data_IF_975765172234
#
_entry.id   IF_975765172234
#
_cell.length_a   1.000
_cell.length_b   1.000
_cell.length_c   1.000
_cell.angle_alpha   90.00
_cell.angle_beta   90.00
_cell.angle_gamma   90.00
#
_symmetry.space_group_name_H-M   'P 1'
#
loop_
_entity.id
_entity.type
_entity.pdbx_description
1 polymer ?
#
# COMPACT_ATOMS: atom_id res chain seq x y z
N UNK A 1 -12.29 -33.40 72.46
CA UNK A 1 -12.00 -34.97 72.54
C UNK A 1 -11.91 -36.12 71.43
N UNK A 2 -11.05 -35.92 71.14
CA UNK A 2 -10.34 -37.03 69.48
C UNK A 2 -11.69 -38.60 70.03
N UNK A 3 -12.49 -38.61 68.61
CA UNK A 3 -13.53 -40.17 68.47
C UNK A 3 -13.64 -40.31 67.09
N UNK A 4 -13.68 -41.64 66.49
CA UNK A 4 -13.00 -42.21 65.49
C UNK A 4 -14.11 -42.14 64.35
N UNK A 5 -13.97 -41.75 63.44
CA UNK A 5 -14.95 -41.72 62.15
C UNK A 5 -15.82 -43.26 61.91
N UNK A 6 -17.00 -43.21 61.76
CA UNK A 6 -17.55 -44.91 61.22
C UNK A 6 -18.52 -44.21 60.08
N UNK A 7 -17.96 -45.59 58.96
CA UNK A 7 -18.36 -45.78 57.71
C UNK A 7 -19.39 -46.61 57.47
N UNK A 8 -20.09 -46.46 56.88
CA UNK A 8 -21.41 -46.82 56.18
C UNK A 8 -21.99 -46.33 54.93
N UNK A 9 -21.53 -47.04 53.60
CA UNK A 9 -22.35 -48.17 53.14
C UNK A 9 -24.16 -47.89 52.87
N UNK A 10 -24.46 -47.08 51.95
CA UNK A 10 -24.86 -48.11 50.69
C UNK A 10 -26.42 -48.60 51.23
N UNK A 11 -28.08 -48.49 50.32
CA UNK A 11 -28.52 -47.94 49.25
C UNK A 11 -29.87 -48.41 49.35
N UNK A 12 -30.54 -48.16 48.15
CA UNK A 12 -31.75 -47.83 47.25
C UNK A 12 -32.81 -47.20 47.51
N UNK A 13 -32.59 -46.66 46.24
CA UNK A 13 -34.31 -46.61 45.42
C UNK A 13 -35.72 -45.52 45.67
N UNK A 14 -36.18 -44.98 44.61
CA UNK A 14 -37.34 -44.14 44.78
C UNK A 14 -37.61 -42.98 44.12
N UNK A 15 -37.71 -43.09 42.39
CA UNK A 15 -38.28 -42.73 41.50
C UNK A 15 -39.10 -41.65 41.14
N UNK A 16 -39.05 -40.87 40.13
CA UNK A 16 -39.58 -40.24 39.08
C UNK A 16 -40.28 -39.02 39.46
N UNK A 17 -40.11 -37.91 38.79
CA UNK A 17 -40.85 -37.36 37.50
C UNK A 17 -40.39 -36.29 37.01
N UNK A 18 -40.26 -36.09 35.77
CA UNK A 18 -40.58 -34.55 34.43
C UNK A 18 -39.67 -33.48 34.09
N UNK A 19 -39.19 -34.09 33.25
CA UNK A 19 -38.17 -33.56 32.56
C UNK A 19 -38.71 -32.21 31.92
N UNK A 20 -38.03 -31.00 32.49
CA UNK A 20 -38.28 -29.73 31.53
C UNK A 20 -37.67 -29.74 30.53
N UNK A 21 -38.07 -29.88 29.11
CA UNK A 21 -36.94 -29.40 28.55
C UNK A 21 -36.93 -27.75 28.13
N UNK A 22 -35.63 -27.51 28.59
CA UNK A 22 -35.57 -25.59 27.87
C UNK A 22 -35.19 -25.52 26.57
N UNK A 23 -36.05 -25.34 25.73
CA UNK A 23 -34.98 -25.52 24.70
C UNK A 23 -33.74 -24.19 24.09
N UNK A 24 -32.89 -24.20 24.40
CA UNK A 24 -31.72 -23.28 24.17
C UNK A 24 -31.43 -22.84 23.01
N UNK A 25 -32.06 -21.88 22.84
CA UNK A 25 -31.90 -21.46 21.44
C UNK A 25 -30.31 -21.24 20.90
N UNK A 26 -29.59 -22.11 20.75
CA UNK A 26 -28.03 -21.43 20.08
C UNK A 26 -28.16 -20.38 18.99
N UNK A 27 -27.81 -19.51 19.40
CA UNK A 27 -27.44 -18.41 17.92
C UNK A 27 -26.21 -18.78 17.54
N UNK A 28 -26.03 -19.69 15.93
CA UNK A 28 -25.10 -19.42 15.17
C UNK A 28 -24.93 -17.74 15.00
N UNK A 29 -23.70 -16.93 15.53
CA UNK A 29 -23.04 -16.34 14.77
C UNK A 29 -22.08 -16.89 13.87
N UNK A 30 -22.90 -16.28 12.56
CA UNK A 30 -22.15 -16.92 11.28
C UNK A 30 -21.00 -15.79 11.21
N UNK A 31 -19.58 -15.83 11.97
CA UNK A 31 -18.81 -15.42 11.39
C UNK A 31 -18.35 -16.12 10.34
N UNK A 32 -18.72 -14.56 9.07
CA UNK A 32 -17.99 -15.03 8.24
C UNK A 32 -16.05 -14.82 7.97
N UNK A 33 -15.34 -15.53 7.43
CA UNK A 33 -14.12 -15.22 7.52
C UNK A 33 -13.70 -14.30 7.27
N UNK A 34 -12.86 -13.28 8.32
CA UNK A 34 -12.55 -11.67 7.81
C UNK A 34 -11.31 -12.12 6.42
N UNK A 35 -11.83 -12.29 5.37
CA UNK A 35 -10.84 -12.06 4.29
C UNK A 35 -9.70 -10.60 4.35
N UNK A 36 -9.10 -11.77 5.21
CA UNK A 36 -7.82 -10.09 5.29
C UNK A 36 -7.27 -9.93 3.54
N UNK A 37 -8.18 -9.28 3.12
CA UNK A 37 -7.18 -8.57 1.22
C UNK A 37 -5.99 -8.03 2.08
N UNK A 38 -4.59 -8.12 2.08
CA UNK A 38 -3.43 -8.34 1.83
C UNK A 38 -3.71 -8.05 0.13
N UNK A 39 -3.99 -6.78 0.12
CA UNK A 39 -3.20 -5.79 -1.17
C UNK A 39 -1.85 -6.60 -1.59
N UNK A 40 -1.79 -6.94 -2.29
CA UNK A 40 -0.47 -7.44 -2.44
C UNK A 40 -0.05 -6.39 -4.24
N UNK A 41 0.94 -5.62 -3.44
CA UNK A 41 1.18 -4.20 -4.68
C UNK A 41 2.31 -5.13 -5.80
N UNK A 42 1.53 -5.58 -7.10
CA UNK A 42 2.69 -6.33 -8.07
C UNK A 42 3.08 -4.89 -8.61
N UNK A 43 4.63 -4.90 -8.53
CA UNK A 43 5.96 -4.13 -8.87
C UNK A 43 6.12 -4.79 -10.27
N UNK A 44 6.50 -3.95 -11.35
CA UNK A 44 6.98 -4.34 -12.65
C UNK A 44 8.27 -5.47 -12.35
N UNK A 45 8.96 -6.07 -12.40
CA UNK A 45 10.03 -7.10 -12.47
C UNK A 45 10.99 -6.16 -13.03
N UNK A 46 12.56 -5.45 -12.60
CA UNK A 46 13.07 -5.13 -13.74
C UNK A 46 14.73 -5.81 -13.45
N UNK A 47 15.40 -6.16 -14.32
CA UNK A 47 16.89 -6.75 -13.74
C UNK A 47 18.30 -6.15 -13.45
N UNK A 48 17.69 -4.66 -14.23
CA UNK A 48 18.92 -3.83 -13.85
C UNK A 48 18.89 -2.22 -12.79
N UNK A 49 17.60 -2.03 -12.18
CA UNK A 49 16.49 -1.24 -11.70
C UNK A 49 16.03 -1.84 -10.70
N UNK A 50 16.09 -1.29 -9.51
CA UNK A 50 15.90 -1.73 -8.14
C UNK A 50 14.63 -0.92 -8.10
N UNK A 51 14.50 0.30 -8.10
CA UNK A 51 13.51 1.09 -7.99
C UNK A 51 13.59 2.72 -9.09
N UNK A 52 12.13 2.64 -9.03
CA UNK A 52 11.66 4.15 -9.43
C UNK A 52 10.82 4.28 -8.97
N UNK A 53 10.78 5.56 -7.97
CA UNK A 53 9.99 6.36 -7.31
C UNK A 53 9.80 7.88 -8.02
N UNK A 54 8.77 8.11 -8.14
CA UNK A 54 7.84 9.76 -8.32
C UNK A 54 6.73 9.80 -7.47
N UNK A 55 7.07 11.62 -7.01
CA UNK A 55 6.17 11.60 -6.29
C UNK A 55 5.76 13.27 -6.68
N UNK A 56 4.61 13.87 -6.34
CA UNK A 56 4.28 14.85 -6.91
C UNK A 56 2.99 15.59 -5.70
N UNK A 57 3.56 16.58 -4.40
CA UNK A 57 3.10 17.02 -3.84
C UNK A 57 2.99 18.69 -3.98
N UNK A 58 1.65 18.97 -3.37
CA UNK A 58 1.59 20.60 -3.73
C UNK A 58 1.31 21.27 -2.02
N UNK A 59 1.57 22.61 -2.14
CA UNK A 59 1.75 23.31 -1.09
C UNK A 59 1.04 24.83 -1.68
N UNK A 60 -0.01 25.35 -1.24
CA UNK A 60 -0.51 26.45 -1.75
C UNK A 60 -0.28 26.39 -3.54
N UNK A 61 0.48 27.05 -4.05
CA UNK A 61 0.06 27.44 -5.61
C UNK A 61 1.79 26.68 -5.86
N UNK A 62 2.19 25.85 -5.30
CA UNK A 62 3.75 25.49 -5.32
C UNK A 62 3.43 23.66 -5.56
N UNK A 63 4.10 23.43 -6.85
CA UNK A 63 4.00 22.10 -6.87
C UNK A 63 5.22 21.73 -6.57
N UNK A 64 5.19 20.02 -5.89
CA UNK A 64 7.03 19.56 -5.31
C UNK A 64 6.91 18.60 -6.23
N UNK A 65 8.40 18.60 -6.97
CA UNK A 65 8.62 17.06 -7.59
C UNK A 65 9.79 16.54 -6.65
N UNK A 66 9.45 15.17 -6.29
CA UNK A 66 10.52 14.23 -5.84
C UNK A 66 10.71 13.07 -7.11
N UNK A 67 11.84 12.85 -7.69
CA UNK A 67 12.09 11.60 -8.32
C UNK A 67 13.36 10.95 -7.58
N UNK A 68 13.42 9.59 -7.44
CA UNK A 68 14.47 8.68 -6.61
C UNK A 68 14.62 7.64 -7.41
N UNK A 69 15.89 7.34 -8.04
CA UNK A 69 15.96 6.12 -9.23
C UNK A 69 17.00 5.22 -8.65
N UNK A 70 16.88 4.21 -8.35
CA UNK A 70 18.01 3.17 -7.93
C UNK A 70 18.11 2.25 -8.62
N UNK A 71 19.54 1.98 -9.22
CA UNK A 71 19.91 0.61 -9.98
C UNK A 71 20.25 -0.54 -9.17
N UNK A 72 20.28 -1.54 -9.15
CA UNK A 72 20.88 -2.55 -8.72
C UNK A 72 22.56 -3.11 -8.71
N UNK A 73 23.34 -2.42 -9.39
CA UNK A 73 24.46 -1.77 -9.53
C UNK A 73 25.09 -0.25 -9.54
N UNK A 74 25.96 0.07 -8.90
CA UNK A 74 26.40 1.16 -9.17
C UNK A 74 27.59 1.90 -10.02
N UNK A 75 27.71 0.62 -11.21
CA UNK A 75 27.70 1.13 -12.69
C UNK A 75 26.82 1.39 -13.70
N UNK A 76 25.59 1.25 -13.77
CA UNK A 76 24.68 1.48 -14.22
C UNK A 76 24.45 2.38 -14.09
N UNK A 77 24.55 3.13 -15.34
CA UNK A 77 24.32 4.64 -16.26
C UNK A 77 22.55 4.95 -15.97
N UNK A 78 22.39 6.20 -15.79
CA UNK A 78 20.78 6.25 -15.93
C UNK A 78 20.50 8.10 -16.51
N UNK A 79 19.88 7.71 -17.62
CA UNK A 79 19.61 8.59 -18.64
C UNK A 79 18.09 8.82 -18.65
N UNK A 80 17.68 10.06 -18.52
CA UNK A 80 16.00 10.24 -19.24
C UNK A 80 15.78 11.87 -18.89
N UNK A 81 14.29 11.76 -19.03
CA UNK A 81 13.82 12.83 -18.47
C UNK A 81 12.54 12.92 -17.52
N UNK A 82 12.44 14.24 -16.72
CA UNK A 82 11.27 14.20 -16.17
C UNK A 82 10.46 15.38 -16.67
N UNK A 83 9.32 14.78 -16.23
CA UNK A 83 8.06 15.76 -17.58
C UNK A 83 7.14 16.49 -16.04
N UNK A 84 6.88 17.56 -15.87
CA UNK A 84 5.75 18.03 -15.54
C UNK A 84 4.88 18.13 -16.48
N UNK A 85 3.36 17.21 -16.31
CA UNK A 85 2.09 17.36 -17.68
C UNK A 85 0.82 17.91 -16.54
N UNK A 86 0.15 18.74 -17.24
CA UNK A 86 -0.96 19.10 -16.97
C UNK A 86 -2.35 18.63 -17.55
N UNK A 87 -3.16 18.42 -16.88
CA UNK A 87 -4.46 17.90 -17.61
C UNK A 87 -5.70 19.12 -18.27
N UNK A 88 -5.82 19.08 -19.38
CA UNK A 88 -6.51 20.02 -19.86
C UNK A 88 -7.26 18.89 -21.08
N UNK A 89 -8.67 19.31 -20.80
CA UNK A 89 -9.99 18.43 -21.98
C UNK A 89 -9.36 17.16 -22.10
N UNK A 90 -9.43 16.20 -20.77
CA UNK A 90 -9.07 15.18 -20.51
C UNK A 90 -8.04 14.70 -20.84
N UNK A 91 -6.65 15.16 -21.79
CA UNK A 91 -5.51 14.92 -22.39
C UNK A 91 -4.63 15.40 -21.30
N UNK A 92 -3.08 14.79 -21.07
CA UNK A 92 -1.96 15.63 -20.47
C UNK A 92 -1.30 16.14 -21.61
N UNK A 93 -0.20 17.27 -21.14
CA UNK A 93 0.47 18.25 -22.17
C UNK A 93 1.18 18.42 -21.16
N UNK A 94 2.83 18.42 -21.97
CA UNK A 94 4.16 18.72 -21.22
C UNK A 94 4.04 20.11 -20.95
N UNK A 95 4.32 20.86 -19.56
CA UNK A 95 4.69 21.86 -19.69
C UNK A 95 6.08 22.63 -18.87
N UNK A 96 7.04 21.48 -18.22
CA UNK A 96 8.22 21.61 -18.41
C UNK A 96 8.92 20.68 -18.26
N UNK A 97 10.02 20.27 -18.36
CA UNK A 97 11.28 18.98 -18.14
C UNK A 97 12.79 19.08 -17.58
N UNK A 98 12.77 18.33 -16.97
CA UNK A 98 14.40 18.12 -15.97
C UNK A 98 15.14 16.97 -16.86
N UNK A 99 16.25 17.17 -17.01
CA UNK A 99 17.17 16.07 -17.75
C UNK A 99 17.53 15.28 -16.62
N UNK A 100 17.76 13.83 -16.82
CA UNK A 100 18.34 12.76 -15.88
C UNK A 100 19.32 12.55 -16.61
N UNK A 101 20.59 12.75 -15.61
CA UNK A 101 21.92 12.18 -15.71
C UNK A 101 22.58 11.82 -14.56
N UNK A 102 23.06 10.25 -14.41
CA UNK A 102 23.24 9.77 -12.96
C UNK A 102 23.87 8.24 -13.59
N UNK A 103 24.63 7.69 -12.10
CA UNK A 103 24.55 6.16 -12.11
C UNK A 103 24.74 5.62 -10.75
N UNK A 104 23.92 4.45 -11.29
CA UNK A 104 23.95 4.07 -9.37
C UNK A 104 22.39 4.25 -9.26
N UNK A 105 22.61 5.80 -8.28
CA UNK A 105 21.19 6.19 -7.56
C UNK A 105 21.14 7.97 -8.19
N UNK A 106 19.90 7.97 -8.53
CA UNK A 106 19.69 9.54 -8.43
C UNK A 106 18.33 10.33 -8.20
N UNK A 107 19.05 10.83 -7.17
CA UNK A 107 17.69 12.00 -6.40
C UNK A 107 17.62 13.39 -6.99
N UNK A 108 16.24 13.47 -7.82
CA UNK A 108 15.83 14.84 -7.93
C UNK A 108 14.89 15.62 -7.42
N UNK A 109 15.26 17.15 -6.91
CA UNK A 109 13.57 17.77 -6.53
C UNK A 109 13.52 18.87 -6.83
N UNK A 110 12.21 19.18 -8.11
CA UNK A 110 12.13 20.75 -8.29
C UNK A 110 10.86 21.29 -7.95
N UNK A 111 10.79 22.14 -8.22
CA UNK A 111 9.60 23.16 -8.29
C UNK A 111 9.03 23.85 -8.80
N UNK A 112 7.46 24.17 -9.08
CA UNK A 112 6.90 24.92 -10.17
C UNK A 112 5.54 25.50 -9.25
N UNK A 113 5.39 26.65 -10.24
CA UNK A 113 4.18 27.51 -9.64
C UNK A 113 3.06 27.23 -10.22
N UNK A 114 1.90 26.15 -10.03
CA UNK A 114 1.10 25.82 -10.31
C UNK A 114 -0.47 26.85 -10.42
N UNK A 115 -0.94 26.84 -12.14
CA UNK A 115 -2.68 27.28 -11.99
C UNK A 115 -4.09 26.74 -10.66
N UNK A 116 -4.48 27.38 -10.23
CA UNK A 116 -5.56 27.13 -9.61
C UNK A 116 -6.70 26.88 -10.01
N UNK A 117 -7.13 25.55 -10.05
CA UNK A 117 -8.38 24.53 -10.57
C UNK A 117 -7.46 23.87 -12.08
N UNK A 118 -5.76 23.71 -12.42
CA UNK A 118 -5.55 22.82 -12.90
C UNK A 118 -5.10 21.55 -12.31
N UNK A 119 -5.32 20.77 -12.40
CA UNK A 119 -4.52 19.46 -11.97
C UNK A 119 -3.03 19.22 -12.86
N UNK A 120 -2.09 18.29 -12.19
CA UNK A 120 -0.89 17.93 -12.56
C UNK A 120 -0.42 16.35 -12.37
N UNK A 121 0.41 16.58 -12.84
CA UNK A 121 1.15 14.85 -12.85
C UNK A 121 2.49 14.89 -13.31
N UNK A 122 3.40 13.79 -12.73
CA UNK A 122 4.70 13.63 -13.35
C UNK A 122 4.61 12.17 -14.19
N UNK A 123 5.71 12.68 -15.07
CA UNK A 123 6.08 11.07 -15.45
C UNK A 123 7.46 11.19 -16.05
N UNK A 124 7.80 10.44 -15.42
CA UNK A 124 9.29 10.13 -15.82
C UNK A 124 9.67 8.96 -17.28
N UNK A 125 10.38 9.04 -18.38
CA UNK A 125 11.21 8.49 -18.97
C UNK A 125 12.34 8.61 -18.85
N UNK A 126 12.69 6.71 -18.63
CA UNK A 126 13.93 7.00 -18.57
C UNK A 126 14.53 5.48 -18.48
N UNK A 127 15.91 5.67 -18.76
CA UNK A 127 16.88 4.43 -19.48
C UNK A 127 17.87 4.31 -18.09
N UNK A 128 17.75 2.83 -17.64
CA UNK A 128 18.97 2.21 -16.88
C UNK A 128 19.44 1.31 -17.70
N UNK A 129 20.81 1.42 -17.10
CA UNK A 129 21.64 0.67 -18.70
C UNK A 129 21.07 0.21 -19.77
N UNK A 130 20.78 -0.98 -20.19
CA UNK A 130 19.84 -1.40 -21.17
C UNK A 130 17.87 -0.91 -21.33
N UNK A 131 17.86 -1.03 -19.63
CA UNK A 131 16.01 -1.03 -19.67
C UNK A 131 15.85 0.32 -20.06
N UNK A 132 14.96 0.46 -20.60
CA UNK A 132 13.67 1.89 -20.56
C UNK A 132 12.55 1.23 -19.96
N UNK A 133 11.97 2.48 -18.67
CA UNK A 133 11.00 2.62 -18.01
C UNK A 133 10.37 3.53 -17.96
N UNK A 134 9.17 3.89 -18.02
CA UNK A 134 8.11 5.18 -17.61
C UNK A 134 7.23 4.73 -16.57
N UNK A 135 7.13 5.83 -15.53
CA UNK A 135 6.64 5.75 -14.57
C UNK A 135 5.80 7.25 -14.21
N UNK A 136 4.95 6.92 -13.68
CA UNK A 136 4.28 8.91 -13.10
C UNK A 136 3.58 8.62 -11.81
N UNK A 137 3.46 10.10 -11.34
CA UNK A 137 2.91 10.20 -10.06
C UNK A 137 1.74 9.93 -10.00
N UNK A 138 1.06 10.50 -8.37
CA UNK A 138 0.17 10.85 -7.96
C UNK A 138 -0.67 12.00 -8.84
N UNK A 139 -1.82 12.05 -9.31
CA UNK A 139 -2.28 13.23 -9.84
C UNK A 139 -2.67 14.33 -8.81
N UNK A 140 -2.40 15.54 -8.65
CA UNK A 140 -2.45 16.59 -8.16
C UNK A 140 -2.94 17.99 -8.35
N UNK A 141 -4.06 18.55 -7.79
CA UNK A 141 -4.78 19.47 -8.17
C UNK A 141 -4.14 20.96 -7.20
N UNK A 142 -3.88 21.78 -8.06
CA UNK A 142 -3.63 23.03 -7.37
C UNK A 142 -4.84 24.03 -7.11
#
# INVERSE_FOLDING_TARGET
MKRHNIKKLLICTGVITLISTSQVLAKTSKELPVVISQKVLIQPYWNETASVNVYLTTSGSTLSSALQISAFSDSKKITGTLYLQKKSNGRWANVTSWKINGTGDVDMEHTYKGISGVTYRLKVVVKVGTESITEYSNEAEI
#
